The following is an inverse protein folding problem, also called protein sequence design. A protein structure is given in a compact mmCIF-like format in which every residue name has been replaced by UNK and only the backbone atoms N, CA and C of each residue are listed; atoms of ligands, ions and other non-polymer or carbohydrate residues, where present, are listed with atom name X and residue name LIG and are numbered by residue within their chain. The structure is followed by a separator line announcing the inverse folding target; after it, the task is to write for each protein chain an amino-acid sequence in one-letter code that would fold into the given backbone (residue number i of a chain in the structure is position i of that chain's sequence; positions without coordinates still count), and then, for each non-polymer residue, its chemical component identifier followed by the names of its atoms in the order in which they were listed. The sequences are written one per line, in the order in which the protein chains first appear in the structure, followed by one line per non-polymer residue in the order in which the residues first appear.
data_IF_798668001163
#
_entry.id   IF_798668001163
#
_cell.length_a   1.000
_cell.length_b   1.000
_cell.length_c   1.000
_cell.angle_alpha   90.00
_cell.angle_beta   90.00
_cell.angle_gamma   90.00
#
_symmetry.space_group_name_H-M   'P 1'
#
loop_
_entity.id
_entity.type
_entity.pdbx_description
1 polymer ?
#
# COMPACT_ATOMS: atom_id res chain seq x y z
N UNK A 1 -16.89 -1.59 2.82
CA UNK A 1 -16.57 -0.76 2.88
C UNK A 1 -15.79 0.35 1.40
N UNK A 2 -16.33 1.55 1.57
CA UNK A 2 -15.96 2.30 0.18
C UNK A 2 -13.94 2.12 -0.15
N UNK A 3 -13.81 2.80 -1.13
CA UNK A 3 -12.56 3.23 -1.36
C UNK A 3 -12.47 4.38 -2.36
N UNK A 4 -12.42 5.34 -1.44
CA UNK A 4 -12.38 6.54 -2.38
C UNK A 4 -11.03 7.15 -2.64
N UNK A 5 -11.02 7.91 -4.31
CA UNK A 5 -9.76 9.23 -4.17
C UNK A 5 -10.55 10.51 -4.33
N UNK A 6 -10.14 10.95 -3.27
CA UNK A 6 -10.66 12.41 -2.72
C UNK A 6 -12.20 12.24 -2.63
N UNK A 7 -12.91 13.27 -3.38
CA UNK A 7 -14.87 13.19 -2.63
C UNK A 7 -15.28 11.96 -3.80
N UNK A 8 -14.45 10.87 -4.27
CA UNK A 8 -15.81 10.61 -5.33
C UNK A 8 -15.13 8.88 -4.57
N UNK A 9 -16.02 7.93 -4.82
CA UNK A 9 -16.02 6.38 -4.50
C UNK A 9 -15.54 5.98 -5.88
N UNK A 10 -14.16 5.26 -5.73
CA UNK A 10 -13.83 4.53 -6.80
C UNK A 10 -14.54 3.24 -6.95
N UNK A 11 -14.32 2.67 -5.68
CA UNK A 11 -14.92 0.76 -5.27
C UNK A 11 -15.58 1.09 -4.33
N UNK A 12 -16.77 -0.26 -4.03
CA UNK A 12 -17.87 -0.40 -3.03
C UNK A 12 -18.17 -1.87 -3.54
N UNK A 13 -18.01 -2.93 -2.72
CA UNK A 13 -17.03 -2.61 -1.68
C UNK A 13 -15.53 -2.72 -2.14
N UNK A 14 -14.56 -2.32 -1.31
CA UNK A 14 -13.07 -2.51 -1.72
C UNK A 14 -12.54 -4.20 -2.26
N UNK A 15 -11.90 -4.20 -2.97
CA UNK A 15 -10.92 -5.83 -3.11
C UNK A 15 -9.40 -4.89 -2.43
N UNK A 16 -9.51 -5.96 -1.24
CA UNK A 16 -8.44 -5.81 -0.59
C UNK A 16 -7.41 -6.55 -1.49
N UNK A 17 -6.99 -7.53 -2.56
CA UNK A 17 -6.47 -7.86 -2.99
C UNK A 17 -5.96 -7.03 -4.13
N UNK A 18 -6.31 -5.88 -3.95
CA UNK A 18 -5.36 -4.84 -5.34
C UNK A 18 -5.09 -4.23 -4.15
N UNK A 19 -5.23 -3.68 -2.99
CA UNK A 19 -4.48 -2.47 -2.54
C UNK A 19 -3.57 -2.15 -2.63
N UNK A 20 -2.66 -3.15 -2.24
CA UNK A 20 -0.77 -3.59 -2.20
C UNK A 20 -0.57 -2.39 -3.31
N UNK A 21 -1.17 -2.85 -4.49
CA UNK A 21 -0.95 -2.34 -5.93
C UNK A 21 -1.42 -1.11 -6.12
N UNK A 22 -2.69 -0.88 -5.59
CA UNK A 22 -3.17 0.51 -5.49
C UNK A 22 -2.36 1.70 -4.97
N UNK A 23 -1.74 1.33 -3.52
CA UNK A 23 -0.83 1.99 -2.44
C UNK A 23 0.39 2.53 -3.52
N UNK A 24 0.49 1.58 -3.34
CA UNK A 24 2.61 1.37 -4.18
C UNK A 24 1.99 2.71 -5.72
N UNK A 25 1.01 2.07 -6.45
CA UNK A 25 1.05 3.01 -7.51
C UNK A 25 0.38 4.36 -7.28
N UNK A 26 -0.66 4.31 -6.52
CA UNK A 26 -0.73 5.98 -6.04
C UNK A 26 0.48 6.65 -5.15
N UNK A 27 1.20 6.09 -4.42
CA UNK A 27 2.55 6.55 -3.88
C UNK A 27 3.63 7.21 -4.48
N UNK A 28 4.16 6.43 -5.67
CA UNK A 28 4.79 6.59 -6.44
C UNK A 28 4.37 7.64 -7.65
N UNK A 29 2.83 7.64 -8.23
CA UNK A 29 2.55 8.69 -9.05
C UNK A 29 2.85 10.21 -8.35
N UNK A 30 2.21 10.47 -6.80
CA UNK A 30 2.35 11.33 -6.08
C UNK A 30 4.37 11.90 -5.78
N UNK A 31 4.69 11.09 -5.73
CA UNK A 31 5.86 11.44 -5.64
C UNK A 31 6.86 12.13 -6.59
N UNK A 32 6.22 11.47 -7.20
CA UNK A 32 6.98 11.79 -9.04
C UNK A 32 6.41 13.19 -9.12
N UNK A 33 4.94 13.54 -9.25
CA UNK A 33 4.17 14.50 -9.68
C UNK A 33 4.95 15.67 -8.84
N UNK A 34 5.39 15.54 -7.35
CA UNK A 34 5.48 16.57 -6.56
C UNK A 34 7.35 16.76 -6.49
N UNK A 35 7.89 15.87 -6.84
CA UNK A 35 9.48 16.44 -7.54
C UNK A 35 9.28 16.60 -8.60
N UNK A 36 8.74 16.50 -9.59
CA UNK A 36 8.64 17.16 -10.77
C UNK A 36 8.42 19.23 -11.13
N UNK A 37 7.77 19.27 -9.80
CA UNK A 37 6.87 20.43 -9.21
C UNK A 37 8.38 21.19 -8.64
N UNK A 38 9.31 20.82 -8.00
CA UNK A 38 10.22 20.79 -6.63
C UNK A 38 9.70 21.46 -5.92
N UNK A 39 8.45 21.44 -5.37
CA UNK A 39 7.62 21.40 -3.93
C UNK A 39 8.17 20.68 -3.02
N UNK A 40 8.48 20.74 -1.64
CA UNK A 40 8.40 19.78 -0.74
C UNK A 40 6.92 19.05 -0.60
N UNK A 41 7.26 18.17 -0.16
CA UNK A 41 5.86 17.25 -0.14
C UNK A 41 5.68 16.36 1.23
N UNK A 42 4.23 16.44 1.62
CA UNK A 42 4.01 15.87 2.62
C UNK A 42 3.14 14.56 2.41
N UNK A 43 3.59 12.93 2.63
CA UNK A 43 2.93 11.75 2.08
C UNK A 43 2.92 11.11 3.34
N UNK A 44 1.97 11.27 3.73
CA UNK A 44 1.18 9.86 4.76
C UNK A 44 0.39 8.58 4.21
N UNK A 45 0.96 7.39 4.57
CA UNK A 45 0.06 6.31 4.01
C UNK A 45 0.62 4.90 4.79
N UNK A 46 -0.75 5.54 5.42
CA UNK A 46 -1.25 3.98 6.38
C UNK A 46 -1.30 2.80 6.06
N UNK A 47 -0.86 2.10 6.43
CA UNK A 47 -1.40 0.45 5.55
C UNK A 47 -2.29 -0.15 5.98
N UNK A 48 -3.30 -1.01 5.57
CA UNK A 48 -4.31 -1.69 6.01
C UNK A 48 -3.92 -3.03 6.47
N UNK A 49 -2.52 -3.07 5.45
CA UNK A 49 -1.88 -4.55 5.98
C UNK A 49 -1.97 -4.94 7.69
N UNK A 50 -1.44 -6.17 7.96
CA UNK A 50 -1.48 -6.69 9.20
C UNK A 50 -3.27 -6.35 10.45
N UNK A 51 -3.71 -5.51 10.09
CA UNK A 51 -5.04 -5.18 10.54
C UNK A 51 -5.55 -6.48 10.02
N UNK A 52 -5.93 -6.45 9.01
CA UNK A 52 -6.81 -6.88 7.89
C UNK A 52 -5.78 -7.89 7.44
N UNK A 53 -5.53 -9.17 7.61
CA UNK A 53 -5.21 -9.91 6.73
C UNK A 53 -6.43 -10.19 5.68
N UNK A 54 -5.82 -10.45 4.12
CA UNK A 54 -6.79 -10.71 3.08
C UNK A 54 -7.85 -12.30 3.26
N UNK A 55 -9.11 -11.71 3.57
CA UNK A 55 -9.63 -12.75 4.50
C UNK A 55 -10.23 -13.82 4.06
N UNK A 56 -10.34 -14.82 5.09
CA UNK A 56 -10.23 -16.38 5.49
C UNK A 56 -11.58 -17.00 4.95
N UNK A 57 -11.06 -17.99 4.08
CA UNK A 57 -11.56 -19.65 3.79
C UNK A 57 -13.43 -19.84 3.25
N UNK A 58 -14.02 -18.94 3.70
CA UNK A 58 -15.41 -19.39 4.07
C UNK A 58 -16.30 -18.66 2.95
N UNK A 59 -15.65 -17.39 2.13
CA UNK A 59 -16.20 -16.97 1.03
C UNK A 59 -15.87 -17.56 -0.35
N UNK A 60 -17.35 -17.69 -1.19
CA UNK A 60 -17.01 -18.68 -2.35
C UNK A 60 -16.67 -17.93 -3.27
N UNK A 61 -15.86 -16.82 -3.65
CA UNK A 61 -15.50 -15.67 -4.36
C UNK A 61 -14.77 -15.08 -3.41
N UNK A 62 -13.24 -15.19 -3.67
CA UNK A 62 -12.19 -14.34 -3.08
C UNK A 62 -10.60 -13.92 -3.83
N UNK A 63 -10.75 -13.50 -4.71
CA UNK A 63 -9.27 -12.74 -5.37
C UNK A 63 -8.62 -12.85 -4.66
N UNK A 64 -7.60 -13.42 -5.52
CA UNK A 64 -6.44 -13.50 -4.73
C UNK A 64 -5.50 -12.47 -3.62
N UNK A 65 -4.98 -12.78 -2.78
CA UNK A 65 -3.61 -11.87 -2.40
C UNK A 65 -2.50 -12.03 -3.37
N UNK A 66 -1.68 -11.33 -3.95
CA UNK A 66 -0.92 -11.54 -4.88
C UNK A 66 0.70 -12.33 -4.12
N UNK A 67 0.49 -12.27 -2.83
CA UNK A 67 1.96 -12.92 -2.37
C UNK A 67 1.70 -14.10 -1.41
N UNK A 68 0.88 -14.79 -1.86
CA UNK A 68 0.66 -16.27 -1.54
C UNK A 68 0.90 -17.70 -2.04
N UNK A 69 1.64 -18.12 -1.42
CA UNK A 69 1.59 -19.43 -2.18
C UNK A 69 0.26 -20.79 -2.36
N UNK A 70 -0.02 -20.64 -1.25
CA UNK A 70 -1.48 -21.16 -0.77
C UNK A 70 -2.26 -20.03 -0.62
N UNK A 71 -3.49 -19.52 -1.43
CA UNK A 71 -4.44 -18.63 -0.74
C UNK A 71 -5.41 -19.05 0.38
N UNK A 72 -5.26 -20.87 0.17
CA UNK A 72 -5.88 -21.43 1.67
C UNK A 72 -5.00 -20.80 3.39
N UNK A 73 -3.78 -20.47 2.89
CA UNK A 73 -2.73 -19.95 4.02
C UNK A 73 -2.24 -18.77 4.25
N UNK A 74 -2.90 -17.38 4.42
CA UNK A 74 -2.45 -16.33 4.03
C UNK A 74 -2.17 -16.23 5.64
N UNK A 75 -0.83 -15.78 5.74
CA UNK A 75 -0.41 -15.76 6.97
C UNK A 75 -0.36 -14.06 7.25
N UNK A 76 0.08 -13.98 8.63
CA UNK A 76 0.82 -12.38 8.85
C UNK A 76 2.39 -11.99 8.29
N UNK A 77 2.88 -12.97 7.68
CA UNK A 77 4.05 -13.14 7.74
C UNK A 77 4.09 -11.95 5.64
N UNK A 78 3.14 -12.92 5.29
CA UNK A 78 2.84 -12.81 4.01
C UNK A 78 2.00 -11.18 3.76
N UNK A 79 1.40 -10.57 4.77
CA UNK A 79 0.75 -9.49 5.15
C UNK A 79 2.24 -8.46 5.87
N UNK A 80 2.83 -9.10 5.92
CA UNK A 80 4.28 -8.09 6.30
C UNK A 80 4.78 -7.98 5.45
N UNK A 81 5.37 -9.27 4.23
CA UNK A 81 6.16 -9.28 2.80
C UNK A 81 5.57 -8.18 2.18
N UNK A 82 3.96 -8.30 1.62
CA UNK A 82 3.46 -6.69 1.46
C UNK A 82 3.28 -6.08 1.42
N UNK A 83 3.61 -5.72 2.78
CA UNK A 83 3.34 -4.13 3.04
C UNK A 83 5.62 -3.87 2.89
N UNK A 84 5.92 -4.66 2.95
CA UNK A 84 7.84 -4.40 3.06
C UNK A 84 7.70 -4.01 1.40
N UNK A 85 6.86 -4.76 0.78
CA UNK A 85 7.45 -4.62 -0.81
C UNK A 85 6.41 -3.52 -1.24
N UNK A 86 5.56 -2.87 -0.56
CA UNK A 86 4.83 -1.11 -0.90
C UNK A 86 5.97 -0.52 -0.26
N UNK A 87 6.77 -0.76 0.99
CA UNK A 87 7.35 0.49 1.27
C UNK A 87 8.82 0.49 0.35
N UNK A 88 9.13 -0.25 -0.50
CA UNK A 88 10.19 -0.59 -1.31
C UNK A 88 9.81 0.04 -2.77
N UNK A 89 8.58 0.29 -2.85
CA UNK A 89 7.75 0.75 -4.06
C UNK A 89 8.26 2.38 -3.78
N UNK A 90 7.51 3.13 -2.61
CA UNK A 90 8.36 4.48 -2.41
C UNK A 90 9.01 4.84 -2.44
N UNK A 91 10.28 3.78 -1.58
CA UNK A 91 12.13 4.12 -1.80
C UNK A 91 12.34 4.11 -2.62
N UNK A 92 12.14 2.76 -4.13
CA UNK A 92 12.36 3.32 -5.15
C UNK A 92 12.02 4.55 -6.04
N UNK A 93 10.54 5.12 -5.66
CA UNK A 93 10.23 6.54 -6.70
C UNK A 93 10.90 7.40 -5.56
N UNK A 94 11.36 7.80 -4.55
CA UNK A 94 12.26 8.93 -4.53
C UNK A 94 13.55 8.56 -4.88
N UNK A 95 14.29 7.58 -4.74
CA UNK A 95 15.42 7.61 -5.60
C UNK A 95 15.05 7.73 -7.40
N UNK A 96 14.58 7.17 -8.11
CA UNK A 96 14.23 6.94 -9.40
C UNK A 96 13.97 8.76 -9.16
N UNK A 97 13.06 9.74 -8.57
CA UNK A 97 13.17 11.14 -8.96
C UNK A 97 13.83 12.13 -8.00
N UNK A 98 14.82 11.16 -7.62
CA UNK A 98 16.36 12.17 -7.61
C UNK A 98 15.69 12.70 -6.01
N UNK A 99 14.99 12.53 -5.28
CA UNK A 99 15.13 13.71 -3.96
C UNK A 99 14.75 12.54 -3.26
N UNK A 100 15.56 11.79 -2.89
CA UNK A 100 15.70 10.73 -1.37
C UNK A 100 16.96 11.64 -0.61
N UNK A 101 17.59 12.30 -1.26
CA UNK A 101 18.92 12.58 -0.40
C UNK A 101 18.18 13.85 0.39
N UNK A 102 17.06 14.46 0.40
CA UNK A 102 16.07 15.56 1.03
C UNK A 102 15.08 15.25 1.22
N UNK A 103 14.80 14.18 1.67
CA UNK A 103 13.43 13.33 2.10
C UNK A 103 13.46 12.36 3.67
N UNK A 104 12.96 13.14 4.17
CA UNK A 104 12.83 12.02 5.70
C UNK A 104 11.49 11.09 5.69
N UNK A 105 12.37 9.53 5.86
CA UNK A 105 10.96 8.63 5.67
C UNK A 105 10.78 8.09 7.22
N UNK A 106 9.50 8.27 7.65
CA UNK A 106 9.44 7.42 8.97
C UNK A 106 8.70 6.68 8.56
N UNK A 107 9.04 5.07 9.39
CA UNK A 107 7.92 4.18 9.50
C UNK A 107 7.91 3.87 10.54
N UNK A 108 6.43 3.46 10.82
CA UNK A 108 6.26 3.45 12.23
C UNK A 108 4.70 2.50 12.32
N UNK A 109 4.76 2.12 14.14
CA UNK A 109 2.89 1.51 13.75
C UNK A 109 1.94 1.99 14.28
N UNK A 110 1.04 2.34 14.23
CA UNK A 110 -0.35 2.96 15.03
C UNK A 110 -0.26 2.55 16.52
N UNK A 111 -0.08 1.01 17.17
CA UNK A 111 -0.33 0.55 18.52
C UNK A 111 0.83 -1.01 18.17
N UNK A 112 0.76 -1.42 18.96
CA UNK A 112 1.16 -2.73 19.40
C UNK A 112 0.07 -3.67 18.81
N UNK A 113 0.47 -4.93 18.60
CA UNK A 113 -0.30 -5.90 18.63
C UNK A 113 -1.59 -6.31 19.77
#
# INVERSE_FOLDING_TARGET
MPLYHNETILQQPVQLSELADRYAAQARQFIQQQAQRGEPFFLYLPFSHVHQLCAPKDLPEQEYCQWTADPSSITFDDAVEEMDWIAGQVIDALHESGVASNTLVLFTSDNGP
#
